data_IF_547433217779
#
_entry.id   IF_547433217779
#
_cell.length_a   1.000
_cell.length_b   1.000
_cell.length_c   1.000
_cell.angle_alpha   90.00
_cell.angle_beta   90.00
_cell.angle_gamma   90.00
#
_symmetry.space_group_name_H-M   'P 1'
#
loop_
_entity.id
_entity.type
_entity.pdbx_description
1 polymer ?
#
# COMPACT_ATOMS: atom_id res chain seq x y z
N UNK A 1 5.85 8.84 -15.63
CA UNK A 1 5.18 8.01 -14.67
C UNK A 1 5.64 7.23 -13.47
N UNK A 2 5.85 7.75 -11.94
CA UNK A 2 7.16 6.70 -11.23
C UNK A 2 7.01 5.05 -11.11
N UNK A 3 5.79 5.12 -11.28
CA UNK A 3 4.95 3.54 -10.67
C UNK A 3 4.54 2.90 -12.03
N UNK A 4 4.67 2.89 -13.02
CA UNK A 4 4.61 2.83 -14.48
C UNK A 4 5.49 1.44 -14.47
N UNK A 5 6.45 1.12 -14.16
CA UNK A 5 7.67 0.04 -14.31
C UNK A 5 7.31 -1.04 -13.08
N UNK A 6 6.47 -0.99 -12.29
CA UNK A 6 5.46 -2.40 -11.65
C UNK A 6 5.19 -2.95 -12.51
N UNK A 7 4.29 -2.05 -13.68
CA UNK A 7 3.66 -2.62 -13.94
C UNK A 7 3.39 -3.31 -15.37
N UNK A 8 5.06 -4.16 -15.65
CA UNK A 8 5.45 -5.21 -16.57
C UNK A 8 4.68 -6.38 -16.12
N UNK A 9 4.43 -6.43 -14.92
CA UNK A 9 3.46 -8.08 -13.80
C UNK A 9 2.16 -7.98 -15.78
N UNK A 10 1.83 -7.15 -15.81
CA UNK A 10 0.41 -6.83 -16.69
C UNK A 10 0.92 -7.06 -17.98
N UNK A 11 2.43 -7.49 -18.64
CA UNK A 11 2.38 -7.85 -19.85
C UNK A 11 1.61 -9.04 -20.64
N UNK A 12 1.00 -9.01 -21.38
CA UNK A 12 0.29 -9.66 -21.95
C UNK A 12 -1.01 -10.77 -21.33
N UNK A 13 -1.34 -9.92 -20.60
CA UNK A 13 -3.07 -9.53 -19.85
C UNK A 13 -3.89 -9.49 -20.54
N UNK A 14 -4.22 -8.77 -21.67
CA UNK A 14 -4.97 -8.42 -22.97
C UNK A 14 -5.87 -7.03 -21.69
N UNK A 15 -5.01 -5.80 -21.29
CA UNK A 15 -5.64 -5.04 -20.28
C UNK A 15 -6.87 -4.00 -21.34
N UNK A 16 -7.74 -4.19 -20.34
CA UNK A 16 -8.96 -2.83 -21.00
C UNK A 16 -8.30 -1.61 -20.57
N UNK A 17 -8.29 -1.56 -19.31
CA UNK A 17 -7.84 0.08 -18.25
C UNK A 17 -7.05 -0.05 -17.02
N UNK A 18 -6.26 1.33 -17.02
CA UNK A 18 -5.10 1.12 -15.95
C UNK A 18 -5.58 2.32 -15.37
N UNK A 19 -5.94 2.41 -14.16
CA UNK A 19 -6.48 3.84 -12.78
C UNK A 19 -5.43 3.05 -11.87
N UNK A 20 -4.17 4.44 -11.71
CA UNK A 20 -3.92 4.61 -10.63
C UNK A 20 -4.49 5.68 -9.95
N UNK A 21 -4.23 5.70 -8.11
CA UNK A 21 -4.54 6.94 -7.57
C UNK A 21 -3.86 7.13 -6.37
N UNK A 22 -3.77 7.94 -5.94
CA UNK A 22 -2.90 8.26 -4.88
C UNK A 22 -3.86 7.94 -3.17
N UNK A 23 -3.34 7.57 -3.00
CA UNK A 23 -4.60 6.95 -1.61
C UNK A 23 -4.07 7.43 0.12
N UNK A 24 -2.69 7.74 0.13
CA UNK A 24 -2.04 8.59 1.50
C UNK A 24 -0.62 8.72 1.02
N UNK A 25 -0.34 10.06 1.79
CA UNK A 25 0.75 10.78 1.75
C UNK A 25 1.27 10.21 3.69
N UNK A 26 2.38 9.88 3.74
CA UNK A 26 2.81 9.49 4.82
C UNK A 26 4.19 10.18 5.08
N UNK A 27 4.65 10.84 5.98
CA UNK A 27 5.86 11.40 6.38
C UNK A 27 6.93 10.65 6.99
N UNK A 28 8.23 10.19 6.65
CA UNK A 28 8.99 9.26 6.72
C UNK A 28 9.41 9.95 8.09
N UNK A 29 10.42 8.59 8.92
CA UNK A 29 11.00 8.84 10.07
C UNK A 29 11.93 9.63 9.90
N UNK A 30 12.94 10.26 10.62
CA UNK A 30 14.42 10.57 10.80
C UNK A 30 14.44 11.62 9.43
N UNK A 31 13.25 12.80 9.52
CA UNK A 31 13.17 13.47 8.75
C UNK A 31 13.72 13.53 7.04
N UNK A 32 12.84 12.19 7.00
CA UNK A 32 13.59 11.23 5.30
C UNK A 32 12.57 12.30 4.42
N UNK A 33 11.44 13.13 4.57
CA UNK A 33 10.64 13.28 3.65
C UNK A 33 9.31 12.43 3.28
N UNK A 34 8.49 12.97 2.46
CA UNK A 34 7.02 12.35 2.51
C UNK A 34 7.24 11.32 1.43
N UNK A 35 6.62 10.13 1.61
CA UNK A 35 6.39 9.16 1.16
C UNK A 35 4.73 9.04 0.38
N UNK A 36 4.71 8.41 -1.23
CA UNK A 36 3.59 8.73 -1.97
C UNK A 36 2.97 6.93 -1.58
N UNK A 37 2.04 6.63 -1.34
CA UNK A 37 1.34 5.44 -1.60
C UNK A 37 -0.03 5.33 -2.79
N UNK A 38 0.53 5.14 -4.01
CA UNK A 38 -0.37 4.58 -5.04
C UNK A 38 -1.34 2.81 -5.10
N UNK A 39 -2.22 3.40 -5.34
CA UNK A 39 -2.82 2.12 -5.47
C UNK A 39 -3.26 1.72 -6.87
N UNK A 40 -2.72 0.66 -7.86
CA UNK A 40 -3.36 1.04 -9.04
C UNK A 40 -3.98 -0.36 -9.63
N UNK A 41 -4.89 -0.29 -10.13
CA UNK A 41 -5.80 -1.23 -10.78
C UNK A 41 -5.97 -1.39 -12.06
N UNK A 42 -5.73 -2.45 -12.38
CA UNK A 42 -6.03 -3.14 -14.17
C UNK A 42 -6.83 -3.89 -14.70
N UNK A 43 -7.85 -4.07 -15.16
CA UNK A 43 -8.85 -4.55 -15.49
C UNK A 43 -8.30 -5.02 -16.88
N UNK A 44 -8.98 -6.23 -16.92
CA UNK A 44 -8.55 -7.17 -18.72
C UNK A 44 -9.84 -7.07 -19.46
N UNK A 45 -9.97 -7.45 -20.64
CA UNK A 45 -10.87 -7.27 -21.37
C UNK A 45 -12.00 -8.21 -21.26
N UNK A 46 -11.39 -9.39 -20.99
CA UNK A 46 -12.34 -10.70 -20.36
C UNK A 46 -12.62 -10.80 -18.80
N UNK A 47 -12.51 -9.02 -18.19
CA UNK A 47 -13.86 -9.43 -17.14
C UNK A 47 -12.96 -9.61 -15.50
N UNK A 48 -12.17 -10.58 -16.14
CA UNK A 48 -11.87 -11.53 -15.30
C UNK A 48 -9.81 -11.25 -15.35
N UNK A 49 -9.41 -11.41 -14.04
CA UNK A 49 -7.65 -11.29 -14.16
C UNK A 49 -7.45 -9.95 -13.40
N UNK A 50 -8.52 -9.11 -13.17
CA UNK A 50 -8.15 -7.84 -12.25
C UNK A 50 -6.89 -7.74 -11.69
N UNK A 51 -5.85 -7.06 -11.90
CA UNK A 51 -4.81 -6.72 -11.14
C UNK A 51 -4.72 -5.53 -10.19
N UNK A 52 -4.45 -5.84 -8.96
CA UNK A 52 -4.62 -4.51 -7.90
C UNK A 52 -2.88 -4.47 -7.23
N UNK A 53 -2.05 -3.45 -7.42
CA UNK A 53 -0.78 -3.04 -6.87
C UNK A 53 -0.84 -2.18 -5.81
N UNK A 54 -0.59 -2.33 -4.40
CA UNK A 54 -0.11 -1.09 -3.45
C UNK A 54 1.50 -0.84 -3.84
N UNK A 55 1.71 0.66 -4.06
CA UNK A 55 2.76 0.83 -4.14
C UNK A 55 3.28 2.00 -3.17
N UNK A 56 4.60 2.01 -3.02
CA UNK A 56 5.37 3.15 -2.53
C UNK A 56 6.30 3.50 -2.79
N UNK A 57 6.31 4.79 -3.37
CA UNK A 57 7.66 5.76 -2.93
C UNK A 57 7.67 6.66 -2.77
N UNK A 58 9.23 6.43 -1.80
CA UNK A 58 9.87 7.65 -1.07
C UNK A 58 10.46 8.56 -1.94
N UNK A 59 10.71 9.52 -1.20
CA UNK A 59 11.47 10.93 -2.12
C UNK A 59 12.81 10.00 -2.46
N UNK A 60 13.52 9.54 -2.36
CA UNK A 60 15.15 9.41 -2.32
C UNK A 60 15.24 8.46 -3.86
N UNK A 61 13.48 8.22 -4.62
CA UNK A 61 13.58 6.92 -4.86
C UNK A 61 12.85 7.34 -6.33
N UNK A 62 13.47 7.58 -7.64
CA UNK A 62 12.37 7.80 -8.84
C UNK A 62 11.69 7.47 -8.84
N UNK A 63 11.37 6.03 -8.71
CA UNK A 63 10.40 4.90 -8.80
C UNK A 63 9.62 4.20 -7.58
N UNK A 64 8.55 4.10 -7.62
CA UNK A 64 7.73 3.30 -6.74
C UNK A 64 7.35 1.73 -6.78
N UNK A 65 7.47 1.04 -5.48
CA UNK A 65 7.80 -0.07 -5.96
C UNK A 65 6.48 -0.67 -5.50
N UNK A 66 5.89 -1.94 -6.00
CA UNK A 66 5.16 -2.76 -5.36
C UNK A 66 5.35 -3.51 -4.28
N UNK A 67 4.45 -3.07 -3.23
CA UNK A 67 4.39 -3.87 -2.04
C UNK A 67 3.63 -4.82 -1.33
N UNK A 68 2.73 -4.55 -2.21
CA UNK A 68 1.84 -5.78 -2.25
C UNK A 68 0.96 -5.53 -3.18
N UNK A 69 0.54 -7.52 -3.91
CA UNK A 69 0.00 -7.58 -5.21
C UNK A 69 -1.29 -8.42 -5.28
N UNK A 70 -2.47 -8.12 -5.38
CA UNK A 70 -3.36 -9.22 -5.80
C UNK A 70 -4.50 -8.92 -6.84
N UNK A 71 -4.80 -10.54 -7.20
CA UNK A 71 -5.57 -10.86 -8.25
C UNK A 71 -7.15 -10.99 -7.77
N UNK A 72 -8.01 -10.59 -8.83
CA UNK A 72 -9.47 -10.81 -8.90
C UNK A 72 -10.52 -10.09 -7.29
N UNK A 73 -9.73 -9.14 -6.77
CA UNK A 73 -9.98 -8.33 -6.29
C UNK A 73 -10.98 -7.17 -6.17
N UNK A 74 -11.91 -6.85 -5.51
CA UNK A 74 -12.47 -5.71 -5.46
C UNK A 74 -11.81 -3.98 -5.17
N UNK A 75 -10.95 -4.47 -4.41
CA UNK A 75 -9.99 -3.35 -3.66
C UNK A 75 -9.33 -2.67 -5.21
N UNK A 76 -9.27 -1.18 -5.13
CA UNK A 76 -8.86 -0.26 -5.64
C UNK A 76 -9.75 -0.32 -6.76
N UNK A 77 -10.84 -0.17 -6.98
CA UNK A 77 -11.79 0.07 -7.74
C UNK A 77 -13.61 0.79 -7.27
N UNK A 78 -14.02 0.75 -8.29
CA UNK A 78 -15.62 1.47 -7.86
C UNK A 78 -16.41 1.08 -7.32
N UNK A 79 -16.60 -0.73 -6.81
CA UNK A 79 -16.98 -1.43 -6.32
C UNK A 79 -16.35 -1.38 -4.61
N UNK A 80 -14.90 -1.69 -4.42
CA UNK A 80 -14.36 -0.56 -3.15
C UNK A 80 -13.23 -0.45 -3.49
N UNK A 81 -13.24 0.76 -2.92
CA UNK A 81 -12.01 2.02 -2.87
C UNK A 81 -11.01 1.82 -1.65
N UNK A 82 -11.51 1.10 -1.28
CA UNK A 82 -10.36 1.06 0.11
C UNK A 82 -9.40 -0.07 0.03
N UNK A 83 -8.22 0.48 0.41
CA UNK A 83 -6.92 -0.47 0.64
C UNK A 83 -6.32 0.01 1.36
N UNK A 84 -5.82 -1.24 1.77
CA UNK A 84 -4.42 -1.23 3.09
C UNK A 84 -2.95 -1.79 2.97
N UNK A 85 -1.84 -0.88 3.11
CA UNK A 85 -0.82 -1.96 2.70
C UNK A 85 0.45 -1.48 3.65
N UNK A 86 1.48 -2.15 3.50
CA UNK A 86 2.31 -2.05 4.52
C UNK A 86 3.54 -2.07 3.68
N UNK A 87 5.11 -1.62 4.11
CA UNK A 87 6.32 -2.56 3.55
C UNK A 87 7.55 -1.92 4.76
N UNK A 88 8.26 -2.93 5.06
CA UNK A 88 9.45 -2.48 5.51
C UNK A 88 10.28 -1.64 4.50
N UNK A 89 10.72 -0.51 5.68
CA UNK A 89 11.79 0.04 5.04
C UNK A 89 12.63 0.86 5.81
N UNK A 90 13.95 0.99 5.93
CA UNK A 90 15.46 1.11 6.29
C UNK A 90 15.47 2.53 5.98
N UNK A 91 15.65 3.88 7.57
CA UNK A 91 16.13 4.78 7.08
C UNK A 91 17.43 5.36 6.80
N UNK A 92 17.48 6.60 6.30
CA UNK A 92 18.83 6.40 6.46
C UNK A 92 20.03 6.39 7.25
N UNK A 93 19.09 6.82 8.82
CA UNK A 93 20.35 6.60 9.79
C UNK A 93 20.63 4.68 9.86
N UNK A 94 19.62 3.84 9.00
CA UNK A 94 19.99 2.52 9.46
C UNK A 94 18.87 1.66 9.97
N UNK A 95 18.13 2.67 10.73
CA UNK A 95 17.20 2.03 11.56
C UNK A 95 15.89 1.28 10.86
N UNK A 96 15.01 0.02 10.82
CA UNK A 96 14.11 -0.37 10.38
C UNK A 96 12.87 -0.42 10.54
N UNK A 97 12.12 0.00 10.11
CA UNK A 97 10.62 0.74 10.65
C UNK A 97 10.15 -0.30 9.41
N UNK A 98 8.62 -1.09 9.81
CA UNK A 98 7.33 -0.77 9.37
C UNK A 98 6.60 0.27 9.20
N UNK A 99 6.06 0.66 7.86
CA UNK A 99 5.06 1.89 7.40
C UNK A 99 4.08 0.91 6.66
N UNK A 100 3.13 1.81 6.90
CA UNK A 100 1.54 1.44 6.67
C UNK A 100 0.78 2.34 6.49
N UNK A 101 0.00 2.16 5.28
CA UNK A 101 -1.28 2.86 4.68
C UNK A 101 -1.83 2.90 4.63
N UNK A 102 -3.35 3.11 4.50
CA UNK A 102 -4.75 3.03 4.19
C UNK A 102 -5.03 4.21 3.57
N UNK A 103 -6.40 3.80 3.18
CA UNK A 103 -7.19 4.96 2.05
C UNK A 103 -7.95 6.06 3.29
N UNK A 104 -7.83 7.24 2.72
CA UNK A 104 -8.61 8.29 3.62
C UNK A 104 -9.85 8.04 4.48
N UNK A 105 -10.40 6.90 4.47
CA UNK A 105 -11.53 6.19 5.19
C UNK A 105 -10.78 5.80 6.07
N UNK A 106 -9.74 5.36 6.42
CA UNK A 106 -9.11 4.96 7.63
C UNK A 106 -9.10 5.46 8.88
N UNK A 107 -9.67 5.72 9.56
CA UNK A 107 -9.19 5.95 11.14
C UNK A 107 -8.63 5.49 12.08
N UNK A 108 -7.78 3.73 11.57
CA UNK A 108 -6.97 3.78 12.60
C UNK A 108 -5.98 2.37 11.67
N UNK A 109 -4.88 2.10 12.26
CA UNK A 109 -4.27 0.81 11.82
C UNK A 109 -3.51 0.10 12.71
N UNK A 110 -4.03 -1.02 12.81
CA UNK A 110 -3.47 -1.86 13.92
C UNK A 110 -2.02 -3.08 12.98
N UNK A 111 -0.89 -3.10 13.81
CA UNK A 111 0.01 -3.82 13.15
C UNK A 111 0.14 -5.19 14.19
N UNK A 112 0.45 -6.30 14.06
CA UNK A 112 0.46 -7.20 14.48
C UNK A 112 1.58 -8.40 13.95
N UNK A 113 1.99 -9.53 14.52
CA UNK A 113 2.82 -10.42 14.00
C UNK A 113 4.16 -9.72 13.47
N UNK A 114 5.00 -9.78 15.01
CA UNK A 114 6.41 -9.34 14.86
C UNK A 114 6.79 -7.81 14.84
N UNK A 115 5.82 -7.27 15.12
CA UNK A 115 5.35 -5.51 16.13
C UNK A 115 4.11 -6.02 16.29
N UNK A 116 3.72 -4.63 17.60
CA UNK A 116 2.77 -4.83 18.08
C UNK A 116 2.49 -3.46 18.11
N UNK A 117 1.30 -2.62 17.32
CA UNK A 117 1.46 -1.06 17.29
C UNK A 117 0.09 -1.02 17.21
N UNK A 118 -0.28 0.62 17.44
CA UNK A 118 -1.86 0.89 16.75
C UNK A 118 -1.35 2.30 17.17
N UNK A 119 -2.34 2.97 15.44
CA UNK A 119 -1.49 4.81 15.16
C UNK A 119 -3.15 5.01 14.46
N UNK A 120 -3.71 5.84 15.55
CA UNK A 120 -4.84 6.66 14.66
C UNK A 120 -4.67 7.55 13.75
N UNK A 121 -5.59 7.39 12.63
CA UNK A 121 -5.53 7.62 11.16
C UNK A 121 -4.74 6.79 10.32
N UNK A 122 -4.67 6.91 9.03
CA UNK A 122 -4.69 6.24 7.88
C UNK A 122 -3.42 5.65 7.48
N UNK A 123 -2.05 5.98 8.58
CA UNK A 123 -0.90 5.72 8.55
C UNK A 123 -0.22 5.32 9.63
N UNK A 124 0.68 4.59 9.38
CA UNK A 124 1.67 3.95 10.73
C UNK A 124 3.00 3.93 10.33
N UNK A 125 3.56 4.47 11.48
CA UNK A 125 5.42 4.24 11.09
C UNK A 125 6.16 4.00 12.29
N UNK A 126 6.37 2.38 12.75
CA UNK A 126 6.75 2.30 13.82
C UNK A 126 8.24 1.53 13.85
N UNK A 127 9.09 1.59 14.46
CA UNK A 127 10.20 0.76 14.57
C UNK A 127 9.89 -0.66 14.39
N UNK A 128 10.75 -1.60 13.72
CA UNK A 128 10.71 -3.02 13.20
C UNK A 128 12.02 -3.33 13.26
N UNK A 129 11.73 -4.89 13.15
CA UNK A 129 12.78 -5.50 13.15
C UNK A 129 13.18 -5.89 11.51
N UNK A 130 14.38 -6.15 10.51
CA UNK A 130 14.35 -6.80 9.70
C UNK A 130 13.58 -8.34 9.23
N UNK A 131 12.79 -8.30 7.84
CA UNK A 131 12.43 -9.23 7.83
C UNK A 131 11.01 -10.46 8.42
N UNK A 132 10.68 -9.41 9.29
CA UNK A 132 9.50 -9.42 9.69
C UNK A 132 8.14 -9.34 8.62
N UNK A 133 7.19 -10.44 9.16
CA UNK A 133 6.31 -10.44 7.79
C UNK A 133 4.95 -10.20 8.61
N UNK A 134 4.34 -8.45 8.70
CA UNK A 134 3.24 -7.60 9.81
C UNK A 134 2.23 -8.40 9.63
N UNK A 135 1.08 -8.25 10.14
CA UNK A 135 -0.28 -8.26 9.50
C UNK A 135 -0.71 -6.82 9.48
N UNK A 136 -1.33 -6.95 8.82
CA UNK A 136 -2.15 -5.17 8.76
C UNK A 136 -3.90 -5.34 8.83
N UNK A 137 -4.54 -4.54 10.03
CA UNK A 137 -5.64 -4.66 9.79
C UNK A 137 -6.52 -3.06 10.50
N UNK A 138 -6.46 -2.30 9.14
CA UNK A 138 -7.55 -0.54 9.17
C UNK A 138 -8.89 -1.01 9.71
N UNK A 139 -9.30 -0.06 10.35
CA UNK A 139 -10.58 0.09 10.74
C UNK A 139 -10.89 1.53 10.00
N UNK A 140 -12.22 1.01 9.47
CA UNK A 140 -12.69 2.30 8.72
C UNK A 140 -13.21 3.78 9.77
N UNK A 141 -13.85 4.69 9.09
CA UNK A 141 -14.80 5.65 9.71
C UNK A 141 -16.34 5.27 9.98
N UNK A 142 -16.69 3.88 9.49
CA UNK A 142 -18.06 3.49 9.70
C UNK A 142 -17.79 2.22 10.38
N UNK A 143 -16.58 1.86 11.09
CA UNK A 143 -16.72 0.84 12.12
C UNK A 143 -16.39 -0.87 11.35
N UNK A 144 -16.20 -0.53 9.83
CA UNK A 144 -16.08 -1.63 9.08
C UNK A 144 -14.61 -1.72 9.03
N UNK A 145 -13.90 -3.02 8.79
CA UNK A 145 -12.55 -2.97 9.05
C UNK A 145 -11.77 -3.33 7.81
N UNK A 146 -10.34 -3.03 7.36
CA UNK A 146 -10.13 -4.00 5.59
C UNK A 146 -8.42 -4.26 5.75
N UNK A 147 -7.92 -5.33 5.74
CA UNK A 147 -6.75 -6.09 5.33
C UNK A 147 -6.07 -5.36 5.23
N UNK A 148 -4.87 -5.85 5.07
CA UNK A 148 -3.88 -5.78 4.07
C UNK A 148 -3.77 -6.44 3.10
N UNK A 149 -3.70 -5.47 2.09
CA UNK A 149 -3.58 -6.63 0.73
C UNK A 149 -2.68 -7.58 0.60
N UNK A 150 -2.62 -8.33 -0.10
CA UNK A 150 -2.19 -9.60 -0.31
C UNK A 150 -1.87 -10.79 -1.72
#
# INVERSE_FOLDING_TARGET
APFACSLSVLRSQGVRSVNAWQYAEQDLPDDSGTAAWVCTRADTWRGTGSQVLAQLRVPTVRYGAAVARSADVTACGARDPQVLAGALWKSKAGSWYLLAAGGSRTESITASNGVTATARGNVLAVPAKKGIRPELKGTLDDGRTVNMLR
#
